data_IF_361479701779
#
_entry.id   IF_361479701779
#
_cell.length_a   1.000
_cell.length_b   1.000
_cell.length_c   1.000
_cell.angle_alpha   90.00
_cell.angle_beta   90.00
_cell.angle_gamma   90.00
#
_symmetry.space_group_name_H-M   'P 1'
#
loop_
_entity.id
_entity.type
_entity.pdbx_description
1 polymer ?
#
# COMPACT_ATOMS: atom_id res chain seq x y z
N UNK A 1 -4.88 -0.76 -12.91
CA UNK A 1 -6.08 -0.48 -12.15
C UNK A 1 -5.67 0.20 -10.83
N UNK A 2 -4.29 0.27 -10.08
CA UNK A 2 -4.34 0.95 -9.22
C UNK A 2 -3.83 2.63 -9.47
N UNK A 3 -3.31 2.82 -10.89
CA UNK A 3 -3.48 3.87 -11.54
C UNK A 3 -4.52 4.82 -11.62
N UNK A 4 -5.50 3.99 -12.04
CA UNK A 4 -6.78 4.72 -12.25
C UNK A 4 -7.76 4.92 -11.33
N UNK A 5 -7.85 4.11 -9.76
CA UNK A 5 -8.00 3.98 -8.69
C UNK A 5 -7.83 5.16 -7.82
N UNK A 6 -6.61 5.71 -8.38
CA UNK A 6 -5.88 6.54 -7.18
C UNK A 6 -5.96 7.84 -7.71
N UNK A 7 -7.06 7.80 -9.07
CA UNK A 7 -7.35 9.71 -9.52
C UNK A 7 -9.02 9.71 -8.80
N UNK A 8 -9.64 8.73 -8.07
CA UNK A 8 -10.42 9.17 -6.69
C UNK A 8 -9.84 9.48 -5.67
N UNK A 9 -10.28 10.88 -5.43
CA UNK A 9 -9.99 11.35 -3.74
C UNK A 9 -10.30 10.61 -2.73
N UNK A 10 -11.65 9.95 -2.46
CA UNK A 10 -11.68 9.17 -1.94
C UNK A 10 -10.83 7.77 -1.62
N UNK A 11 -10.16 7.12 -2.41
CA UNK A 11 -9.53 5.94 -2.74
C UNK A 11 -8.30 6.31 -2.21
N UNK A 12 -7.84 7.53 -3.08
CA UNK A 12 -6.33 7.91 -2.30
C UNK A 12 -6.22 8.23 -1.19
N UNK A 13 -7.12 8.68 -0.76
CA UNK A 13 -7.39 8.84 0.99
C UNK A 13 -7.09 7.51 2.20
N UNK A 14 -8.12 6.92 1.37
CA UNK A 14 -8.35 5.19 2.26
C UNK A 14 -6.81 4.70 1.97
N UNK A 15 -6.38 4.79 1.08
CA UNK A 15 -5.34 3.90 0.82
C UNK A 15 -4.09 4.30 1.77
N UNK A 16 -3.42 5.93 1.56
CA UNK A 16 -2.76 6.52 3.14
C UNK A 16 -3.28 6.22 4.27
N UNK A 17 -3.92 5.81 5.03
CA UNK A 17 -4.42 6.01 6.20
C UNK A 17 -4.12 4.78 7.13
N UNK A 18 -2.90 4.62 7.93
CA UNK A 18 -2.63 4.00 8.45
C UNK A 18 -2.99 3.21 9.71
N UNK A 19 -3.79 4.27 10.49
CA UNK A 19 -5.26 3.26 11.57
C UNK A 19 -6.05 4.54 11.28
N UNK A 20 -7.26 3.56 11.81
CA UNK A 20 -8.60 3.84 12.29
C UNK A 20 -9.54 3.36 12.95
N UNK A 21 -9.98 4.17 13.64
CA UNK A 21 -11.09 3.44 14.83
C UNK A 21 -12.16 3.56 13.96
N UNK A 22 -13.09 2.70 13.76
CA UNK A 22 -14.70 2.75 13.90
C UNK A 22 -15.72 1.95 14.87
N UNK A 23 -16.63 2.67 14.54
CA UNK A 23 -18.06 1.88 15.16
C UNK A 23 -18.93 1.22 14.43
N UNK A 24 -19.71 0.22 15.68
CA UNK A 24 -20.47 -0.39 15.25
C UNK A 24 -21.82 -0.09 14.97
N UNK A 25 -22.39 -0.10 13.89
CA UNK A 25 -23.71 0.85 13.93
C UNK A 25 -24.64 0.59 14.57
N UNK A 26 -24.72 -0.84 15.24
CA UNK A 26 -25.71 -1.45 16.07
C UNK A 26 -25.72 -1.04 17.59
N UNK A 27 -24.48 -0.30 17.93
CA UNK A 27 -24.14 -0.20 19.14
C UNK A 27 -22.85 0.44 19.07
N UNK A 28 -22.89 1.77 19.63
CA UNK A 28 -22.21 3.22 19.06
C UNK A 28 -20.76 3.14 20.44
N UNK A 29 -21.17 2.47 21.42
CA UNK A 29 -20.22 2.30 22.43
C UNK A 29 -19.17 0.84 22.12
N UNK A 30 -19.39 0.17 20.73
CA UNK A 30 -18.38 -0.82 20.22
C UNK A 30 -17.67 -0.34 19.11
N UNK A 31 -16.35 -0.19 19.68
CA UNK A 31 -15.53 0.64 18.70
C UNK A 31 -14.22 -0.76 17.96
N UNK A 32 -13.72 -0.41 16.97
CA UNK A 32 -13.03 -1.61 16.09
C UNK A 32 -11.49 -0.41 15.72
N UNK A 33 -10.28 -1.21 16.29
CA UNK A 33 -9.29 -0.42 15.93
C UNK A 33 -8.42 -1.22 13.87
N UNK A 34 -8.36 -0.45 12.95
CA UNK A 34 -8.43 -1.04 12.07
C UNK A 34 -6.93 -0.83 12.13
N UNK A 35 -5.71 -1.55 11.79
CA UNK A 35 -4.68 -1.29 11.13
C UNK A 35 -3.85 -1.66 10.04
N UNK A 36 -3.78 -0.70 9.38
CA UNK A 36 -3.24 -0.99 7.74
C UNK A 36 -2.73 -2.22 7.44
N UNK A 37 -2.78 -3.04 7.24
CA UNK A 37 -1.69 -4.19 6.26
C UNK A 37 -0.82 -4.02 5.57
N UNK A 38 -0.57 -3.13 5.11
CA UNK A 38 0.79 -2.63 4.08
C UNK A 38 1.57 -2.17 5.15
N UNK A 39 2.52 -2.98 5.76
CA UNK A 39 3.57 -2.85 7.01
C UNK A 39 4.55 -1.78 6.51
N UNK A 40 4.60 -1.30 4.96
CA UNK A 40 5.52 -0.86 4.16
C UNK A 40 5.37 0.79 4.25
N UNK A 41 3.96 1.09 4.52
CA UNK A 41 3.28 1.89 4.62
C UNK A 41 3.62 3.29 6.12
N UNK A 42 5.21 3.67 5.78
CA UNK A 42 5.68 4.35 6.66
C UNK A 42 6.94 4.23 7.22
N UNK A 43 7.29 3.12 7.18
CA UNK A 43 8.65 2.34 7.18
C UNK A 43 9.38 2.22 5.61
N UNK A 44 8.83 2.56 4.68
CA UNK A 44 9.61 3.36 3.07
C UNK A 44 8.68 4.83 2.92
N UNK A 45 9.81 5.72 2.90
CA UNK A 45 9.90 6.47 2.44
C UNK A 45 8.64 6.64 1.48
N UNK A 46 7.33 8.04 1.45
CA UNK A 46 7.04 8.45 -0.07
C UNK A 46 6.33 7.15 -0.13
N UNK A 47 6.07 6.36 0.40
CA UNK A 47 5.03 5.01 -0.13
C UNK A 47 3.52 5.69 0.44
N UNK A 48 2.26 5.60 -0.02
CA UNK A 48 1.28 6.42 -0.29
C UNK A 48 -0.18 5.28 -0.07
N UNK A 49 0.80 3.88 0.06
CA UNK A 49 -0.31 3.07 0.22
C UNK A 49 -0.83 2.18 -1.24
N UNK A 50 -1.35 2.26 -1.40
CA UNK A 50 -2.59 0.41 -2.21
C UNK A 50 -2.86 -0.57 -1.35
N UNK A 51 -2.57 -1.78 -2.26
CA UNK A 51 -3.02 -2.70 -1.15
C UNK A 51 -2.12 -4.84 -1.37
N UNK A 52 -2.11 -4.99 -0.09
CA UNK A 52 -2.31 -6.37 0.09
C UNK A 52 -3.09 -7.43 -0.69
N UNK A 53 -2.74 -8.65 -0.69
CA UNK A 53 -3.25 -9.70 -1.40
C UNK A 53 -3.12 -11.47 -0.57
N UNK A 54 -3.40 -12.06 -0.31
CA UNK A 54 -3.05 -13.37 0.07
C UNK A 54 -3.52 -14.63 -0.28
N UNK A 55 -3.46 -15.66 -0.98
CA UNK A 55 -4.00 -17.17 -1.05
C UNK A 55 -2.89 -18.17 -1.19
N UNK A 56 -3.75 -19.32 -0.59
CA UNK A 56 -2.59 -20.70 -0.85
C UNK A 56 -2.23 -20.66 -1.95
N UNK A 57 -2.64 -19.95 -3.25
CA UNK A 57 -2.20 -20.57 -4.50
C UNK A 57 -1.68 -19.45 -5.33
N UNK A 58 -2.32 -17.90 -4.66
CA UNK A 58 -1.48 -16.51 -5.06
C UNK A 58 -0.27 -16.17 -4.31
N UNK A 59 0.08 -16.92 -3.38
CA UNK A 59 1.06 -16.53 -2.30
C UNK A 59 1.16 -15.08 -2.09
N UNK A 60 2.24 -14.09 -1.68
CA UNK A 60 2.35 -13.06 -1.54
C UNK A 60 1.82 -11.98 -3.04
N UNK A 61 1.18 -11.16 -2.50
CA UNK A 61 0.68 -10.28 -3.36
C UNK A 61 0.60 -8.89 -2.56
N UNK A 62 1.31 -8.09 -3.55
CA UNK A 62 1.42 -6.44 -2.95
C UNK A 62 1.50 -5.44 -4.04
N UNK A 63 0.69 -4.41 -4.24
CA UNK A 63 0.60 -3.04 -5.13
C UNK A 63 1.01 -2.09 -4.40
N UNK A 64 2.12 -1.34 -4.39
CA UNK A 64 2.39 -0.43 -3.68
C UNK A 64 2.43 1.27 -4.59
N UNK A 65 1.99 2.30 -4.18
CA UNK A 65 2.49 3.68 -4.58
C UNK A 65 3.52 4.51 -4.09
N UNK A 66 4.57 4.98 -4.27
CA UNK A 66 5.82 5.52 -3.99
C UNK A 66 5.82 6.72 -4.40
N UNK A 67 5.92 8.76 -3.96
CA UNK A 67 6.06 9.40 -4.68
C UNK A 67 7.35 9.64 -4.01
N UNK A 68 8.50 10.16 -4.22
CA UNK A 68 9.33 10.62 -4.19
C UNK A 68 10.07 11.70 -5.09
N UNK A 69 10.53 13.02 -4.45
CA UNK A 69 11.25 14.22 -5.22
C UNK A 69 10.23 14.47 -6.39
N UNK A 70 8.81 14.12 -6.38
CA UNK A 70 7.61 14.54 -7.84
C UNK A 70 7.58 14.00 -8.16
N UNK A 71 8.33 12.39 -8.78
CA UNK A 71 7.84 11.27 -9.21
C UNK A 71 7.57 10.31 -8.54
N UNK A 72 6.32 9.76 -9.09
CA UNK A 72 5.56 8.90 -8.44
C UNK A 72 5.71 7.27 -9.53
N UNK A 73 5.91 6.34 -8.45
CA UNK A 73 6.04 4.63 -9.07
C UNK A 73 5.13 4.18 -8.53
N UNK A 74 4.32 3.34 -8.98
CA UNK A 74 3.45 2.38 -8.92
C UNK A 74 4.72 0.69 -9.09
N UNK A 75 4.63 -0.10 -8.33
CA UNK A 75 5.07 -1.42 -7.87
C UNK A 75 4.21 -2.58 -7.71
N UNK A 76 3.96 -3.46 -8.54
CA UNK A 76 3.16 -4.79 -8.28
C UNK A 76 4.20 -6.15 -7.99
N UNK A 77 3.91 -6.90 -7.06
CA UNK A 77 4.75 -7.97 -6.81
C UNK A 77 3.52 -9.01 -6.56
N UNK A 78 3.54 -10.15 -7.44
CA UNK A 78 2.70 -10.93 -7.39
C UNK A 78 3.75 -12.78 -6.73
N UNK A 79 3.10 -13.45 -6.00
CA UNK A 79 3.56 -14.50 -5.75
C UNK A 79 4.58 -14.75 -5.53
N UNK A 80 4.66 -13.81 -4.55
CA UNK A 80 6.36 -13.94 -3.93
C UNK A 80 6.36 -14.59 -2.20
N UNK A 81 7.26 -15.04 -1.91
CA UNK A 81 7.58 -15.45 -0.61
C UNK A 81 7.64 -14.27 0.60
N UNK A 82 8.43 -13.40 0.21
CA UNK A 82 8.59 -12.37 0.85
C UNK A 82 8.49 -10.49 -0.11
N UNK A 83 6.71 -10.25 -0.29
CA UNK A 83 6.62 -9.11 -1.40
C UNK A 83 6.80 -7.96 -0.70
N UNK A 84 7.54 -7.76 0.81
CA UNK A 84 7.67 -6.54 1.58
C UNK A 84 8.83 -6.33 1.14
N UNK A 85 9.79 -7.28 0.75
CA UNK A 85 11.28 -7.05 0.65
C UNK A 85 11.27 -6.85 -0.59
N UNK A 86 10.56 -7.84 -1.78
CA UNK A 86 10.75 -7.45 -2.93
C UNK A 86 10.33 -6.31 -3.76
N UNK A 87 9.23 -5.73 -3.09
CA UNK A 87 8.76 -4.92 -2.73
C UNK A 87 9.49 -3.42 -2.72
N UNK A 88 10.48 -3.35 -1.61
CA UNK A 88 11.24 -2.58 -1.38
C UNK A 88 12.36 -2.46 -2.30
N UNK A 89 12.91 -3.73 -2.62
CA UNK A 89 14.17 -3.52 -3.73
C UNK A 89 13.61 -3.05 -4.83
N UNK A 90 12.75 -3.25 -5.59
CA UNK A 90 11.79 -2.77 -6.65
C UNK A 90 11.80 -1.29 -6.34
N UNK A 91 11.28 -0.95 -5.47
CA UNK A 91 11.34 1.15 -5.29
C UNK A 91 12.64 1.27 -5.25
N UNK A 92 13.53 0.99 -4.32
CA UNK A 92 14.79 1.80 -4.26
C UNK A 92 15.85 1.60 -5.49
N UNK A 93 15.62 0.20 -6.39
CA UNK A 93 16.38 -0.02 -7.33
C UNK A 93 15.98 0.96 -8.69
N UNK A 94 14.50 1.18 -8.49
CA UNK A 94 13.83 1.91 -9.63
C UNK A 94 14.51 3.15 -9.70
N UNK A 95 14.36 3.82 -8.56
CA UNK A 95 14.95 5.35 -8.00
C UNK A 95 16.09 5.65 -7.65
N UNK A 96 17.21 4.59 -7.52
CA UNK A 96 18.51 4.70 -8.27
C UNK A 96 19.13 4.90 -9.95
N UNK A 97 18.08 3.71 -10.47
CA UNK A 97 18.60 3.59 -11.64
C UNK A 97 17.58 4.49 -12.77
N UNK A 98 16.44 4.99 -12.61
CA UNK A 98 15.90 5.74 -13.66
C UNK A 98 15.85 7.17 -13.47
N UNK A 99 16.42 7.75 -14.41
CA UNK A 99 16.55 9.13 -14.67
C UNK A 99 14.96 9.47 -14.80
N UNK A 100 14.32 10.72 -14.70
CA UNK A 100 13.06 11.06 -15.15
C UNK A 100 12.93 11.78 -16.06
#
# INVERSE_FOLDING_TARGET
ITDYALKDPIISEIVKTRAKTIYSLGSPSIRYELENTNTLLGAVKGISGAKTGWTDAAQGVLTTVVTRNGHEIITVVMHSANREEDTRTLIEWAYANFEW
#
